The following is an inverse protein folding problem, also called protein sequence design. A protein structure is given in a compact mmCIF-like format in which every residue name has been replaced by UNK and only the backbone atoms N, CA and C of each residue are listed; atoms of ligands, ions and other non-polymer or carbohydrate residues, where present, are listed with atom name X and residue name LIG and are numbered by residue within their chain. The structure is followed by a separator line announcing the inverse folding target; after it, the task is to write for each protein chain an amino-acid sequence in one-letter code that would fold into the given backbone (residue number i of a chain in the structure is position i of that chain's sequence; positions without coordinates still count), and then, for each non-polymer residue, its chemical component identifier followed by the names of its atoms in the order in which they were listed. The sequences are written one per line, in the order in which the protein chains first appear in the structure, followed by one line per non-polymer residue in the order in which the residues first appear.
data_IF_613034016103
#
_entry.id   IF_613034016103
#
_cell.length_a   1.000
_cell.length_b   1.000
_cell.length_c   1.000
_cell.angle_alpha   90.00
_cell.angle_beta   90.00
_cell.angle_gamma   90.00
#
_symmetry.space_group_name_H-M   'P 1'
#
loop_
_entity.id
_entity.type
_entity.pdbx_description
1 polymer ?
#
# COMPACT_ATOMS: atom_id res chain seq x y z
N UNK A 1 -17.89 -9.33 8.38
CA UNK A 1 -17.16 -10.13 8.19
C UNK A 1 -17.78 -10.92 5.93
N UNK A 2 -18.59 -10.39 5.85
CA UNK A 2 -18.60 -10.55 4.77
C UNK A 2 -17.87 -9.81 3.15
N UNK A 3 -17.11 -9.15 3.79
CA UNK A 3 -16.57 -7.92 2.62
C UNK A 3 -15.24 -8.56 2.37
N UNK A 4 -14.48 -10.07 3.67
CA UNK A 4 -13.71 -10.67 3.21
C UNK A 4 -14.08 -11.80 2.12
N UNK A 5 -13.89 -11.85 1.26
CA UNK A 5 -13.96 -12.72 -0.01
C UNK A 5 -12.99 -13.26 -0.67
N UNK A 6 -11.88 -13.53 -0.22
CA UNK A 6 -11.33 -14.82 -0.49
C UNK A 6 -9.91 -14.85 0.36
N UNK A 7 -9.16 -15.96 0.28
CA UNK A 7 -7.61 -15.82 1.06
C UNK A 7 -6.87 -14.50 0.97
N UNK A 8 -6.85 -13.93 1.36
CA UNK A 8 -5.84 -12.33 2.07
C UNK A 8 -6.31 -11.36 1.07
N UNK A 9 -7.95 -11.99 0.74
CA UNK A 9 -8.92 -10.68 0.37
C UNK A 9 -9.47 -9.83 0.73
N UNK A 10 -10.06 -8.65 1.04
CA UNK A 10 -10.64 -7.67 0.84
C UNK A 10 -11.61 -7.03 0.36
N UNK A 11 -12.71 -6.58 0.17
CA UNK A 11 -13.71 -5.77 -1.15
C UNK A 11 -14.26 -4.91 -0.29
N UNK A 12 -13.71 -3.36 -0.81
CA UNK A 12 -14.44 -2.64 -0.19
C UNK A 12 -15.51 -1.72 -0.97
N UNK A 13 -16.38 -1.99 -0.16
CA UNK A 13 -18.08 -1.48 -0.90
C UNK A 13 -18.54 0.05 -0.38
N UNK A 14 -18.11 0.02 0.98
CA UNK A 14 -19.47 1.22 1.38
C UNK A 14 -18.00 1.83 2.36
N UNK A 15 -18.31 3.33 2.50
CA UNK A 15 -17.68 3.88 3.72
C UNK A 15 -18.33 4.34 4.54
N UNK A 16 -18.19 4.82 5.49
CA UNK A 16 -18.75 5.04 6.47
C UNK A 16 -17.95 6.58 7.03
N UNK A 17 -18.65 7.43 7.28
CA UNK A 17 -17.86 9.05 7.75
C UNK A 17 -19.03 10.05 8.53
N UNK A 18 -18.36 10.80 9.65
CA UNK A 18 -19.32 11.46 9.90
C UNK A 18 -19.35 13.10 9.27
N UNK A 19 -20.65 13.40 8.93
CA UNK A 19 -21.10 14.95 8.32
C UNK A 19 -22.44 15.01 9.31
N UNK A 20 -21.75 16.57 9.54
CA UNK A 20 -22.68 17.57 10.46
C UNK A 20 -22.95 17.01 11.98
N UNK A 21 -22.04 15.85 12.70
CA UNK A 21 -22.33 14.88 13.64
C UNK A 21 -23.15 13.98 13.65
N UNK A 22 -23.64 13.23 12.26
CA UNK A 22 -24.39 12.15 12.36
C UNK A 22 -23.32 11.11 11.37
N UNK A 23 -23.55 9.95 12.08
CA UNK A 23 -23.07 9.30 10.95
C UNK A 23 -23.39 8.78 9.90
N UNK A 24 -23.06 8.74 8.46
CA UNK A 24 -23.67 8.78 7.03
C UNK A 24 -22.72 7.44 6.72
N UNK A 25 -23.49 6.49 6.49
CA UNK A 25 -23.19 4.85 5.42
C UNK A 25 -23.34 5.51 3.96
N UNK A 26 -21.98 5.62 3.09
CA UNK A 26 -22.65 5.54 1.50
C UNK A 26 -21.96 4.54 0.98
N UNK A 27 -22.38 4.63 -0.46
CA UNK A 27 -20.99 3.72 -1.16
C UNK A 27 -19.73 4.12 -1.45
N UNK A 28 -19.08 3.59 -2.01
CA UNK A 28 -17.39 4.34 -1.98
C UNK A 28 -17.35 5.53 -3.13
N UNK A 29 -16.71 6.44 -2.58
CA UNK A 29 -16.88 7.72 -3.39
C UNK A 29 -16.78 7.94 -5.15
N UNK A 30 -16.53 6.34 -5.72
CA UNK A 30 -16.73 6.30 -7.22
C UNK A 30 -18.08 5.39 -7.56
N UNK A 31 -18.21 5.04 -6.43
CA UNK A 31 -19.64 4.42 -6.32
C UNK A 31 -19.02 2.46 -7.51
N UNK A 32 -17.75 2.47 -7.33
CA UNK A 32 -17.42 1.10 -7.04
C UNK A 32 -16.52 0.31 -6.31
N UNK A 33 -16.85 -0.73 -6.40
CA UNK A 33 -16.26 -2.26 -5.41
C UNK A 33 -15.29 -2.15 -5.68
N UNK A 34 -13.64 -2.34 -4.80
CA UNK A 34 -12.57 -3.13 -5.25
C UNK A 34 -12.34 -4.20 -4.24
N UNK A 35 -11.19 -4.47 -4.42
CA UNK A 35 -10.74 -5.92 -4.20
C UNK A 35 -9.09 -5.27 -3.67
N UNK A 36 -8.95 -5.44 -2.22
CA UNK A 36 -7.68 -5.47 -2.11
C UNK A 36 -7.15 -6.64 -1.26
N UNK A 37 -5.91 -7.18 -1.84
CA UNK A 37 -4.94 -7.74 -1.45
C UNK A 37 -4.27 -7.32 -0.09
N UNK A 38 -4.66 -8.24 0.97
CA UNK A 38 -3.85 -8.01 2.34
C UNK A 38 -3.09 -8.88 2.76
N UNK A 39 -1.52 -8.58 3.36
CA UNK A 39 -0.62 -9.43 3.51
C UNK A 39 -1.14 -10.19 4.32
N UNK A 40 0.01 -11.56 4.34
CA UNK A 40 -0.18 -12.41 5.18
C UNK A 40 -0.42 -12.86 6.21
N UNK A 41 0.63 -11.76 7.11
CA UNK A 41 0.91 -11.22 8.60
C UNK A 41 -0.44 -10.60 8.99
N UNK A 42 -1.30 -9.65 8.33
CA UNK A 42 -2.24 -9.11 8.56
C UNK A 42 -3.71 -10.16 8.51
N UNK A 43 -3.90 -11.02 7.84
CA UNK A 43 -4.63 -11.85 7.21
C UNK A 43 -4.97 -12.79 8.66
N UNK A 44 -3.60 -13.28 8.88
CA UNK A 44 -2.96 -14.22 10.36
C UNK A 44 -4.31 -13.49 11.63
N UNK A 45 -4.08 -11.90 11.67
CA UNK A 45 -4.40 -11.30 12.34
C UNK A 45 -6.16 -11.50 12.60
N UNK A 46 -6.42 -10.96 11.34
CA UNK A 46 -7.65 -11.07 11.27
C UNK A 46 -8.54 -12.41 11.40
N UNK A 47 -7.93 -13.54 11.41
CA UNK A 47 -8.32 -14.67 11.78
C UNK A 47 -8.50 -14.75 12.72
N UNK A 48 -7.49 -14.92 13.48
CA UNK A 48 -7.08 -14.98 14.59
C UNK A 48 -8.09 -13.86 16.00
N UNK A 49 -8.46 -12.81 15.54
CA UNK A 49 -9.70 -11.67 15.92
C UNK A 49 -10.75 -12.52 15.54
N UNK A 50 -11.14 -12.94 14.20
CA UNK A 50 -12.43 -13.87 14.49
C UNK A 50 -12.63 -14.91 15.07
N UNK A 51 -11.28 -15.53 15.67
CA UNK A 51 -11.57 -17.21 16.77
C UNK A 51 -12.09 -16.40 17.77
N UNK A 52 -11.35 -15.15 18.25
CA UNK A 52 -12.17 -14.52 19.41
C UNK A 52 -12.82 -14.45 19.62
N UNK A 53 -13.80 -13.67 18.39
CA UNK A 53 -15.10 -13.19 18.38
C UNK A 53 -15.93 -14.65 18.88
N UNK A 54 -15.90 -15.85 17.61
CA UNK A 54 -16.88 -17.07 18.10
C UNK A 54 -16.31 -17.63 19.37
N UNK A 55 -15.04 -17.60 20.12
CA UNK A 55 -15.34 -18.19 21.43
C UNK A 55 -16.22 -17.16 22.21
N UNK A 56 -15.86 -15.90 21.95
CA UNK A 56 -16.91 -15.33 23.34
C UNK A 56 -18.29 -14.91 22.78
N UNK A 57 -18.80 -14.80 21.80
CA UNK A 57 -20.51 -14.74 21.23
C UNK A 57 -20.62 -16.01 20.22
N UNK A 58 -19.95 -17.02 20.30
CA UNK A 58 -20.51 -17.79 18.84
C UNK A 58 -20.15 -17.17 17.98
N UNK A 59 -20.82 -18.24 15.94
CA UNK A 59 -19.52 -18.32 15.14
C UNK A 59 -20.71 -16.56 14.69
N UNK A 60 -19.92 -15.65 14.45
CA UNK A 60 -20.03 -14.12 13.94
C UNK A 60 -20.57 -13.69 12.43
N UNK A 61 -21.92 -13.61 12.86
CA UNK A 61 -22.34 -13.38 11.69
C UNK A 61 -21.58 -12.62 10.40
N UNK A 62 -22.16 -13.28 9.36
CA UNK A 62 -21.37 -12.56 7.88
C UNK A 62 -21.65 -11.11 7.73
N UNK A 63 -22.61 -10.73 8.42
CA UNK A 63 -23.02 -9.35 8.52
C UNK A 63 -22.25 -8.73 9.68
N UNK A 64 -22.06 -9.20 10.51
CA UNK A 64 -21.57 -8.60 11.97
C UNK A 64 -20.02 -7.90 11.91
N UNK A 65 -19.85 -6.72 11.90
CA UNK A 65 -18.84 -5.89 12.20
C UNK A 65 -17.12 -6.51 12.26
N UNK A 66 -16.42 -6.47 11.57
CA UNK A 66 -14.68 -7.44 11.59
C UNK A 66 -14.67 -6.49 13.06
N UNK A 67 -14.70 -4.92 13.11
CA UNK A 67 -14.04 -4.13 14.16
C UNK A 67 -15.55 -3.89 14.95
N UNK A 68 -15.83 -4.10 16.08
CA UNK A 68 -16.75 -3.54 16.98
C UNK A 68 -16.49 -2.64 18.79
N UNK A 69 -17.06 -1.88 18.98
CA UNK A 69 -16.68 -1.76 20.37
C UNK A 69 -16.96 -2.90 20.90
N UNK A 70 -16.70 -2.66 22.90
CA UNK A 70 -16.99 -3.61 23.79
C UNK A 70 -18.41 -4.02 23.51
N UNK A 71 -19.48 -3.31 23.03
CA UNK A 71 -20.72 -3.53 23.37
C UNK A 71 -21.17 -4.25 21.55
N UNK A 72 -20.33 -4.84 20.91
CA UNK A 72 -20.54 -5.24 19.70
C UNK A 72 -21.18 -4.01 18.63
N UNK A 73 -21.02 -2.85 19.03
CA UNK A 73 -21.28 -1.73 18.10
C UNK A 73 -20.35 -1.64 16.89
N UNK A 74 -20.53 -0.83 15.45
CA UNK A 74 -19.60 -0.31 15.17
C UNK A 74 -18.93 0.64 15.41
N UNK A 75 -17.33 0.90 16.10
CA UNK A 75 -17.09 2.04 16.32
C UNK A 75 -17.24 4.05 15.63
N UNK A 76 -17.37 4.77 16.20
CA UNK A 76 -17.49 5.97 15.35
C UNK A 76 -16.41 5.82 14.57
N UNK A 77 -15.85 6.81 13.47
CA UNK A 77 -15.28 6.77 12.80
C UNK A 77 -13.99 7.47 13.41
N UNK A 78 -14.07 8.21 14.25
CA UNK A 78 -13.40 9.57 14.85
C UNK A 78 -12.39 8.37 16.08
N UNK A 79 -13.10 7.14 16.61
CA UNK A 79 -12.36 6.39 17.33
C UNK A 79 -11.15 5.94 16.95
N UNK A 80 -11.05 5.51 15.28
CA UNK A 80 -9.71 5.09 14.78
C UNK A 80 -8.93 5.80 14.58
N UNK A 81 -9.26 7.49 14.32
CA UNK A 81 -8.26 9.00 14.51
C UNK A 81 -7.62 8.74 16.29
N UNK A 82 -8.68 8.70 17.04
CA UNK A 82 -7.66 8.63 18.51
C UNK A 82 -6.47 7.72 18.54
N UNK A 83 -7.19 6.53 18.36
CA UNK A 83 -6.07 5.31 18.62
C UNK A 83 -5.04 5.73 18.36
N UNK A 84 -5.06 6.04 16.87
CA UNK A 84 -3.86 6.13 15.96
C UNK A 84 -2.95 7.32 16.64
N UNK A 85 -3.32 8.28 17.34
CA UNK A 85 -2.89 9.40 17.91
C UNK A 85 -1.95 9.22 18.94
N UNK A 86 -2.80 8.00 19.68
CA UNK A 86 -2.72 7.52 20.86
C UNK A 86 -1.13 6.61 20.87
N UNK A 87 -1.05 5.98 19.40
CA UNK A 87 -0.25 4.93 19.37
C UNK A 87 0.64 5.89 18.52
N UNK A 88 1.04 7.26 18.16
CA UNK A 88 2.00 7.70 17.39
C UNK A 88 3.02 7.79 18.51
N UNK A 89 1.80 9.13 19.74
CA UNK A 89 2.81 9.46 20.95
C UNK A 89 3.24 8.33 21.88
N UNK A 90 2.77 7.26 21.74
CA UNK A 90 3.11 6.00 22.25
C UNK A 90 5.09 5.69 21.86
N UNK A 91 4.88 5.82 20.68
CA UNK A 91 6.16 5.31 19.41
C UNK A 91 7.08 6.64 19.20
N UNK A 92 6.65 7.73 20.33
CA UNK A 92 7.61 9.01 19.90
C UNK A 92 7.54 9.62 18.22
N UNK A 93 6.16 9.63 18.11
CA UNK A 93 6.36 10.16 16.62
C UNK A 93 5.18 11.65 17.12
N UNK A 94 5.85 12.25 15.79
CA UNK A 94 4.36 13.53 15.49
C UNK A 94 3.39 13.49 15.70
N UNK A 95 2.15 14.07 16.71
CA UNK A 95 0.75 14.20 16.47
C UNK A 95 0.28 14.92 15.55
N UNK A 96 1.39 15.39 14.59
CA UNK A 96 0.91 16.03 13.32
C UNK A 96 0.52 15.08 12.43
N UNK A 97 0.97 13.37 12.42
CA UNK A 97 0.51 12.58 11.54
C UNK A 97 -0.76 11.99 11.65
N UNK A 98 -1.26 12.06 10.88
CA UNK A 98 -2.63 11.17 10.53
C UNK A 98 -2.83 10.20 9.69
N UNK A 99 -3.99 9.59 8.99
CA UNK A 99 -3.97 8.59 8.13
C UNK A 99 -4.06 9.00 6.62
N UNK A 100 -3.55 10.05 6.26
CA UNK A 100 -3.10 10.40 5.07
C UNK A 100 -1.80 9.90 5.04
N UNK A 101 -0.84 10.63 5.93
CA UNK A 101 0.71 10.39 6.16
C UNK A 101 0.96 8.92 5.99
N UNK A 102 -0.23 8.20 6.48
CA UNK A 102 0.58 6.41 6.07
C UNK A 102 0.47 6.10 4.36
N UNK A 103 -1.30 6.94 4.43
CA UNK A 103 -0.94 6.38 3.09
C UNK A 103 -0.44 7.21 2.31
N UNK A 104 0.48 8.38 1.74
CA UNK A 104 1.55 8.93 1.70
C UNK A 104 2.94 7.92 2.04
N UNK A 105 3.07 7.70 2.77
CA UNK A 105 4.12 7.07 3.09
C UNK A 105 3.90 5.46 2.52
N UNK A 106 2.70 4.75 2.41
CA UNK A 106 2.96 3.50 1.85
C UNK A 106 3.19 3.91 0.07
N UNK A 107 1.67 4.69 -0.47
CA UNK A 107 2.45 5.37 -1.93
C UNK A 107 3.87 5.47 -2.29
N UNK A 108 4.85 6.30 -1.96
CA UNK A 108 6.16 6.17 -1.66
C UNK A 108 7.29 4.96 -1.42
N UNK A 109 6.39 4.38 -0.50
CA UNK A 109 7.40 2.92 -0.08
C UNK A 109 7.02 2.34 -1.62
N UNK A 110 5.98 1.97 -1.87
CA UNK A 110 5.52 0.82 -3.13
C UNK A 110 6.34 1.61 -4.72
N UNK A 111 5.88 2.74 -4.56
CA UNK A 111 7.16 3.74 -5.91
C UNK A 111 8.48 3.17 -5.80
N UNK A 112 9.03 3.13 -4.36
CA UNK A 112 10.63 3.12 -4.55
C UNK A 112 11.24 1.67 -4.35
N UNK A 113 10.58 0.79 -4.16
CA UNK A 113 10.64 -0.67 -4.70
C UNK A 113 9.77 -0.92 -6.16
N UNK A 114 10.02 -0.04 -7.31
CA UNK A 114 9.64 -0.44 -8.09
C UNK A 114 8.20 -0.66 -8.86
N UNK A 115 6.81 -1.00 -7.96
CA UNK A 115 5.93 -0.94 -8.07
C UNK A 115 5.56 0.05 -9.01
N UNK A 116 5.14 -0.22 -10.13
CA UNK A 116 4.19 0.35 -10.98
C UNK A 116 3.10 1.32 -10.40
N UNK A 117 3.29 2.72 -11.02
CA UNK A 117 1.98 3.71 -10.67
C UNK A 117 0.92 2.95 -10.80
N UNK A 118 0.14 2.44 -11.75
CA UNK A 118 -1.02 2.19 -12.32
C UNK A 118 -1.12 0.65 -11.00
N UNK A 119 -0.03 -0.16 -10.71
CA UNK A 119 -0.69 -0.95 -9.32
C UNK A 119 -0.79 -0.19 -7.71
N UNK A 120 -0.31 0.91 -8.02
CA UNK A 120 0.00 1.61 -6.67
C UNK A 120 -1.15 2.64 -6.71
N UNK A 121 -1.36 3.17 -7.82
CA UNK A 121 -2.63 3.64 -7.58
C UNK A 121 -4.14 2.95 -7.20
N UNK A 122 -3.96 1.41 -7.43
CA UNK A 122 -4.97 0.72 -7.78
C UNK A 122 -5.55 0.12 -6.40
N UNK A 123 -4.01 0.02 -5.78
CA UNK A 123 -3.62 -0.45 -3.98
C UNK A 123 -4.43 0.49 -3.29
N UNK A 124 -4.21 1.72 -3.71
CA UNK A 124 -4.73 2.69 -2.73
C UNK A 124 -6.06 3.17 -3.20
N UNK A 125 -6.42 3.01 -4.33
CA UNK A 125 -8.04 2.89 -4.60
C UNK A 125 -8.46 4.38 -5.06
N UNK A 126 -7.06 4.92 -5.85
CA UNK A 126 -7.13 6.01 -6.37
C UNK A 126 -7.99 6.03 -7.97
N UNK A 127 -8.76 6.47 -8.56
CA UNK A 127 -9.31 6.19 -9.79
C UNK A 127 -8.53 6.73 -11.40
N UNK A 128 -7.13 7.68 -10.77
CA UNK A 128 -6.33 7.97 -11.37
C UNK A 128 -5.27 8.16 -11.01
N UNK A 129 -4.17 7.80 -12.10
CA UNK A 129 -2.54 8.18 -11.46
C UNK A 129 -2.22 9.63 -11.70
N UNK A 130 -2.40 10.76 -11.65
CA UNK A 130 -2.47 12.28 -11.70
C UNK A 130 -2.28 12.36 -10.50
N UNK A 131 -2.53 12.13 -9.04
CA UNK A 131 -2.29 12.25 -8.01
C UNK A 131 -0.97 11.54 -7.76
N UNK A 132 -0.90 10.10 -7.99
CA UNK A 132 0.53 10.00 -7.97
C UNK A 132 1.65 10.77 -8.23
N UNK A 133 1.49 11.35 -9.59
CA UNK A 133 2.02 11.87 -10.62
C UNK A 133 2.76 13.30 -9.89
N UNK A 134 1.36 14.39 -9.33
CA UNK A 134 1.66 15.28 -8.38
C UNK A 134 2.54 15.13 -7.53
N UNK A 135 2.36 13.92 -6.73
CA UNK A 135 2.92 14.22 -5.20
C UNK A 135 4.06 12.92 -4.84
N UNK A 136 4.67 12.83 -6.43
CA UNK A 136 5.82 11.82 -6.32
C UNK A 136 6.86 12.08 -7.07
N UNK A 137 6.88 13.45 -8.14
CA UNK A 137 7.43 13.77 -9.29
C UNK A 137 9.10 13.66 -8.64
N UNK A 138 9.71 13.14 -7.53
CA UNK A 138 11.17 13.18 -7.52
C UNK A 138 12.06 11.89 -7.33
N UNK A 139 11.15 10.83 -7.69
CA UNK A 139 11.95 9.56 -7.92
C UNK A 139 12.78 8.98 -9.11
N UNK A 140 12.51 9.92 -10.40
CA UNK A 140 12.90 10.00 -11.39
C UNK A 140 14.57 9.96 -11.73
N UNK A 141 15.59 10.65 -10.95
CA UNK A 141 16.62 10.19 -11.08
C UNK A 141 17.16 8.87 -10.91
N UNK A 142 16.64 8.36 -9.71
CA UNK A 142 16.97 7.37 -9.38
C UNK A 142 16.68 5.93 -10.52
N UNK A 143 15.42 6.43 -10.97
CA UNK A 143 14.76 5.73 -11.83
C UNK A 143 15.90 5.30 -13.07
N UNK A 144 15.93 6.35 -13.47
CA UNK A 144 16.69 6.56 -14.35
C UNK A 144 18.24 6.08 -14.77
N UNK A 145 18.58 6.26 -13.60
CA UNK A 145 20.04 5.52 -12.97
C UNK A 145 19.56 3.88 -13.07
N UNK A 146 18.69 3.59 -12.72
CA UNK A 146 18.49 1.75 -12.66
C UNK A 146 17.96 1.47 -14.39
N UNK A 147 17.68 2.34 -15.04
CA UNK A 147 17.15 1.98 -15.96
C UNK A 147 18.52 2.53 -16.94
N UNK A 148 18.94 2.89 -16.65
CA UNK A 148 20.40 3.50 -17.66
C UNK A 148 21.57 1.50 -17.11
N UNK A 149 21.58 1.62 -15.83
CA UNK A 149 22.67 -0.03 -15.54
C UNK A 149 21.94 -1.11 -16.08
N UNK A 150 20.42 -1.39 -16.15
CA UNK A 150 19.56 -2.26 -16.62
C UNK A 150 19.67 -2.45 -18.38
N UNK A 151 19.90 -0.94 -18.88
CA UNK A 151 20.78 -1.63 -20.33
C UNK A 151 21.88 -1.67 -20.41
N UNK A 152 22.75 -1.05 -19.23
CA UNK A 152 24.16 -1.28 -19.19
C UNK A 152 24.62 -2.80 -19.10
N UNK A 153 23.54 -3.71 -18.52
CA UNK A 153 23.91 -4.93 -18.00
C UNK A 153 23.30 -5.88 -19.33
N UNK A 154 22.28 -5.40 -20.19
CA UNK A 154 21.96 -5.63 -21.30
C UNK A 154 23.18 -6.01 -22.59
N UNK A 155 23.80 -4.72 -22.37
CA UNK A 155 24.41 -4.59 -23.88
C UNK A 155 26.13 -5.25 -23.35
N UNK A 156 26.30 -5.46 -22.13
CA UNK A 156 27.17 -6.66 -21.79
C UNK A 156 27.43 -7.72 -21.55
N UNK A 157 25.78 -8.31 -21.35
CA UNK A 157 25.72 -9.59 -21.33
C UNK A 157 25.11 -10.17 -22.90
N UNK A 158 24.21 -9.71 -23.42
CA UNK A 158 23.82 -9.91 -25.02
C UNK A 158 24.88 -9.35 -26.60
N UNK A 159 25.47 -8.54 -26.08
CA UNK A 159 26.05 -8.13 -27.21
C UNK A 159 27.78 -7.95 -27.85
N UNK A 160 28.04 -9.04 -28.63
CA UNK A 160 29.22 -9.80 -28.69
C UNK A 160 30.11 -8.84 -29.46
N UNK A 161 29.56 -7.47 -30.01
CA UNK A 161 29.97 -6.48 -30.65
C UNK A 161 30.60 -5.20 -29.65
N UNK A 162 29.47 -5.15 -28.47
CA UNK A 162 29.98 -4.48 -27.30
C UNK A 162 30.89 -4.92 -26.57
N UNK A 163 30.59 -6.15 -26.01
CA UNK A 163 32.30 -7.29 -25.34
C UNK A 163 33.38 -7.05 -26.10
N UNK A 164 33.53 -6.94 -27.50
CA UNK A 164 34.71 -7.17 -28.48
C UNK A 164 34.98 -5.67 -28.25
N UNK A 165 33.94 -4.70 -27.85
CA UNK A 165 34.66 -3.07 -28.63
C UNK A 165 35.31 -3.24 -26.61
N UNK A 166 35.16 -3.24 -25.96
CA UNK A 166 35.19 -3.51 -24.30
C UNK A 166 36.71 -4.05 -23.89
N UNK A 167 36.76 -5.18 -24.74
CA UNK A 167 37.84 -5.98 -24.87
C UNK A 167 39.50 -5.28 -25.37
N UNK A 168 39.07 -4.62 -26.40
CA UNK A 168 39.61 -3.85 -27.65
C UNK A 168 40.05 -2.95 -26.37
N UNK A 169 39.57 -1.87 -25.77
CA UNK A 169 39.30 -0.78 -25.06
C UNK A 169 40.47 -1.16 -24.01
N UNK A 170 40.43 -1.96 -23.40
CA UNK A 170 41.22 -2.20 -21.90
C UNK A 170 42.76 -2.95 -22.29
N UNK A 171 42.60 -3.64 -23.92
CA UNK A 171 43.79 -3.74 -24.57
C UNK A 171 44.90 -2.55 -24.49
N UNK A 172 44.04 -1.52 -25.23
CA UNK A 172 44.96 -0.66 -25.59
C UNK A 172 44.92 0.71 -24.76
N UNK A 173 44.46 0.66 -23.37
CA UNK A 173 44.68 1.00 -22.39
C UNK A 173 45.81 0.31 -21.13
N UNK A 174 46.17 -0.50 -21.47
CA UNK A 174 47.50 -1.56 -20.53
C UNK A 174 49.08 -1.89 -21.33
N UNK A 175 48.55 -1.03 -22.84
CA UNK A 175 49.49 -1.18 -23.49
C UNK A 175 50.34 0.37 -23.76
N UNK A 176 49.00 1.16 -22.98
CA UNK A 176 50.14 2.63 -22.79
C UNK A 176 50.24 3.51 -21.74
N UNK A 177 50.44 2.62 -20.52
CA UNK A 177 51.27 2.58 -19.24
C UNK A 177 52.21 1.74 -19.02
#
# INVERSE_FOLDING_TARGET
WRDITGACELTVRRSRSCASGQIVESDTKNHRERIVTIPLGIWELLMALRQQQVLHSGVPDREQPIFTDPDGHVPHPDTFTRHLRKLYKQCGLSEDYHLHTLRHFYATYLLQEGTSKQVAASLLGHADTAFLERTYCHPQDVAKRQASNLMQDLLNNQNPCYVAFMKNKNRKAKKAG
#
